data_IF_211704346033
#
_entry.id   IF_211704346033
#
_cell.length_a   1.000
_cell.length_b   1.000
_cell.length_c   1.000
_cell.angle_alpha   90.00
_cell.angle_beta   90.00
_cell.angle_gamma   90.00
#
_symmetry.space_group_name_H-M   'P 1'
#
loop_
_entity.id
_entity.type
_entity.pdbx_description
1 polymer ?
#
# COMPACT_ATOMS: atom_id res chain seq x y z
N UNK A 1 6.97 -21.57 12.25
CA UNK A 1 7.63 -19.34 12.40
C UNK A 1 7.94 -19.59 14.02
N UNK A 2 8.27 -19.27 14.88
CA UNK A 2 8.17 -18.69 16.49
C UNK A 2 6.83 -18.10 16.99
N UNK A 3 6.91 -18.50 18.20
CA UNK A 3 5.84 -17.28 18.70
C UNK A 3 6.26 -15.85 18.64
N UNK A 4 7.39 -15.62 19.11
CA UNK A 4 7.99 -14.25 18.83
C UNK A 4 8.16 -13.55 17.58
N UNK A 5 8.16 -14.62 16.50
CA UNK A 5 7.98 -13.86 14.88
C UNK A 5 7.14 -13.72 14.96
N UNK A 6 5.88 -14.69 15.18
CA UNK A 6 4.56 -14.25 15.10
C UNK A 6 4.04 -12.76 15.36
N UNK A 7 4.53 -12.94 16.92
CA UNK A 7 3.86 -11.40 18.03
C UNK A 7 4.49 -10.39 17.04
N UNK A 8 5.75 -10.16 16.86
CA UNK A 8 6.40 -9.43 15.97
C UNK A 8 5.66 -8.77 14.39
N UNK A 9 5.47 -9.77 13.92
CA UNK A 9 4.40 -9.73 12.50
C UNK A 9 3.25 -8.70 13.12
N UNK A 10 2.56 -9.50 14.18
CA UNK A 10 1.54 -8.86 14.34
C UNK A 10 1.38 -7.28 14.94
N UNK A 11 2.36 -6.92 15.58
CA UNK A 11 2.85 -5.93 15.91
C UNK A 11 3.47 -4.61 14.72
N UNK A 12 4.24 -5.27 13.65
CA UNK A 12 4.24 -4.90 12.54
C UNK A 12 2.96 -4.27 11.78
N UNK A 13 2.24 -5.07 11.91
CA UNK A 13 0.81 -4.58 11.45
C UNK A 13 -0.02 -3.63 11.54
N UNK A 14 0.28 -3.89 13.20
CA UNK A 14 -0.51 -2.75 14.34
C UNK A 14 -0.12 -1.32 14.08
N UNK A 15 1.85 -0.94 13.74
CA UNK A 15 2.07 -0.01 13.69
C UNK A 15 1.69 0.71 12.42
N UNK A 16 1.73 -0.46 11.40
CA UNK A 16 1.44 -0.01 9.85
C UNK A 16 -0.07 1.14 9.64
N UNK A 17 -1.03 0.27 10.52
CA UNK A 17 -2.50 0.38 10.27
C UNK A 17 -2.36 1.99 11.06
N UNK A 18 -1.95 1.88 12.55
CA UNK A 18 -1.72 3.45 13.54
C UNK A 18 -1.00 4.38 12.54
N UNK A 19 -0.26 4.11 11.37
CA UNK A 19 0.45 5.52 10.89
C UNK A 19 -0.70 5.49 9.58
N UNK A 20 -1.03 4.90 9.04
CA UNK A 20 -1.93 5.44 7.88
C UNK A 20 -3.44 6.16 8.79
N UNK A 21 -3.87 5.55 10.15
CA UNK A 21 -4.60 6.50 10.80
C UNK A 21 -4.02 7.72 10.86
N UNK A 22 -2.85 8.37 11.48
CA UNK A 22 -2.39 9.41 11.60
C UNK A 22 -2.17 10.15 10.48
N UNK A 23 -2.28 9.43 9.24
CA UNK A 23 -1.57 10.39 8.54
C UNK A 23 -2.95 10.47 7.36
N UNK A 24 -4.08 10.07 7.63
CA UNK A 24 -5.84 10.33 7.41
C UNK A 24 -6.20 11.67 8.31
N UNK A 25 -5.35 11.92 9.48
CA UNK A 25 -5.60 12.92 10.27
C UNK A 25 -5.20 14.03 9.70
N UNK A 26 -4.10 13.56 8.60
CA UNK A 26 -3.62 15.69 8.39
C UNK A 26 -4.37 16.32 7.44
N UNK A 27 -4.89 17.51 7.83
CA UNK A 27 -5.61 18.22 6.33
C UNK A 27 -4.69 18.03 5.53
N UNK A 28 -3.51 18.76 5.58
CA UNK A 28 -2.68 18.91 4.84
C UNK A 28 -1.83 17.84 3.78
N UNK A 29 -2.14 17.17 2.56
CA UNK A 29 -1.46 16.26 2.05
C UNK A 29 0.00 16.24 1.39
N UNK A 30 0.88 17.25 2.13
CA UNK A 30 2.41 17.38 1.73
C UNK A 30 2.24 17.00 3.12
N UNK A 31 2.40 17.99 4.63
CA UNK A 31 2.42 17.53 5.76
C UNK A 31 1.93 15.77 6.16
N UNK A 32 1.39 15.32 5.29
CA UNK A 32 0.59 13.49 5.82
C UNK A 32 1.85 12.99 5.29
N UNK A 33 2.32 13.63 3.69
CA UNK A 33 3.25 12.64 3.29
C UNK A 33 4.52 12.56 3.77
N UNK A 34 5.31 14.02 4.28
CA UNK A 34 5.96 13.90 5.25
C UNK A 34 6.04 12.84 6.68
N UNK A 35 5.18 12.74 7.17
CA UNK A 35 4.38 12.16 8.41
C UNK A 35 4.77 10.34 8.05
N UNK A 36 4.17 10.32 6.60
CA UNK A 36 4.50 8.63 6.45
C UNK A 36 5.83 8.49 5.86
N UNK A 37 6.80 9.28 5.41
CA UNK A 37 7.77 8.95 5.54
C UNK A 37 8.89 8.67 7.00
N UNK A 38 8.49 9.58 7.42
CA UNK A 38 9.11 9.61 9.04
C UNK A 38 8.69 8.67 9.85
N UNK A 39 8.03 7.70 9.38
CA UNK A 39 6.59 6.66 10.51
C UNK A 39 7.14 5.50 9.64
N UNK A 40 7.28 5.62 8.54
CA UNK A 40 7.68 4.28 7.72
C UNK A 40 9.21 4.06 7.72
N UNK A 41 10.44 4.90 7.78
CA UNK A 41 11.57 5.05 8.03
C UNK A 41 12.04 4.33 9.51
N UNK A 42 11.27 5.14 10.37
CA UNK A 42 11.45 4.60 12.01
C UNK A 42 11.05 3.67 11.63
N UNK A 43 10.31 2.82 11.67
CA UNK A 43 9.58 1.89 11.49
C UNK A 43 10.10 0.65 10.81
N UNK A 44 10.95 0.99 9.55
CA UNK A 44 12.22 0.32 8.93
C UNK A 44 13.27 0.28 9.45
N UNK A 45 14.04 1.03 10.87
CA UNK A 45 14.98 1.19 11.07
C UNK A 45 14.89 0.46 12.57
N UNK A 46 13.97 0.29 13.46
CA UNK A 46 13.72 -0.15 13.93
C UNK A 46 12.95 -1.47 14.61
N UNK A 47 12.27 -2.09 13.68
CA UNK A 47 11.45 -3.13 13.57
C UNK A 47 12.13 -4.11 13.94
N UNK A 48 12.37 -5.58 14.41
CA UNK A 48 12.71 -6.79 13.79
C UNK A 48 12.19 -7.05 12.79
N UNK A 49 10.62 -7.07 12.21
CA UNK A 49 10.38 -7.36 11.29
C UNK A 49 10.37 -6.94 9.91
N UNK A 50 11.44 -5.61 10.34
CA UNK A 50 11.75 -4.59 9.00
C UNK A 50 12.31 -5.30 7.85
N UNK A 51 11.84 -4.85 6.61
CA UNK A 51 12.08 -5.49 5.23
C UNK A 51 13.88 -5.19 4.72
N UNK A 52 14.30 -4.34 5.33
CA UNK A 52 15.78 -3.88 5.45
C UNK A 52 16.35 -5.09 6.01
N UNK A 53 17.58 -5.60 5.94
CA UNK A 53 18.90 -6.38 6.11
C UNK A 53 19.43 -5.19 7.58
N UNK A 54 19.97 -5.82 8.60
CA UNK A 54 20.52 -5.13 9.51
C UNK A 54 21.74 -4.16 9.31
N UNK A 55 22.69 -4.90 7.92
CA UNK A 55 23.53 -4.06 7.76
C UNK A 55 23.60 -3.56 6.40
N UNK A 56 22.34 -3.19 6.08
CA UNK A 56 21.47 -2.05 4.95
C UNK A 56 21.93 -0.73 5.41
N UNK A 57 22.37 0.01 4.65
CA UNK A 57 22.57 1.66 4.65
C UNK A 57 21.43 2.27 4.75
N UNK A 58 20.17 2.25 4.05
CA UNK A 58 18.81 2.65 4.19
C UNK A 58 18.29 2.41 5.53
N UNK A 59 19.08 1.76 6.82
CA UNK A 59 18.61 1.82 8.18
C UNK A 59 19.21 2.93 8.86
N UNK A 60 20.31 3.58 8.40
CA UNK A 60 20.45 4.54 9.27
C UNK A 60 20.81 6.13 8.76
N UNK A 61 20.15 6.01 7.16
CA UNK A 61 20.31 7.22 5.88
C UNK A 61 18.69 7.51 6.11
N UNK A 62 17.72 6.16 5.72
CA UNK A 62 16.61 6.57 5.60
C UNK A 62 16.32 6.21 3.67
N UNK A 63 15.34 5.64 4.02
CA UNK A 63 14.87 5.08 2.21
C UNK A 63 14.44 6.43 1.94
N UNK A 64 15.32 6.08 0.07
CA UNK A 64 15.28 7.41 -1.06
C UNK A 64 13.63 7.24 -1.25
N UNK A 65 12.45 8.38 -1.14
CA UNK A 65 11.39 8.96 -1.55
C UNK A 65 11.14 10.08 -2.56
N UNK A 66 10.99 9.58 -3.55
CA UNK A 66 10.24 10.87 -4.14
C UNK A 66 9.47 11.79 -3.42
N UNK A 67 10.02 13.27 -4.14
CA UNK A 67 9.12 14.21 -3.77
C UNK A 67 7.66 13.89 -3.16
N UNK A 68 6.77 15.44 -2.63
CA UNK A 68 5.53 14.92 -2.69
C UNK A 68 5.08 15.87 -4.02
N UNK A 69 4.06 15.44 -4.85
CA UNK A 69 4.03 15.80 -5.74
C UNK A 69 1.99 15.93 -5.87
N UNK A 70 1.51 17.12 -5.64
CA UNK A 70 -0.16 17.16 -5.95
C UNK A 70 -0.55 17.07 -7.16
N UNK A 71 0.17 16.54 -7.62
CA UNK A 71 -0.29 16.20 -9.42
C UNK A 71 -0.72 14.82 -9.45
N UNK A 72 -0.09 13.95 -8.51
CA UNK A 72 -0.10 12.49 -8.51
C UNK A 72 -1.23 11.86 -7.03
N UNK A 73 -1.88 13.12 -6.52
CA UNK A 73 -3.19 12.64 -5.88
C UNK A 73 -4.58 12.69 -6.56
N UNK A 74 -4.91 11.64 -6.41
CA UNK A 74 -6.62 11.84 -7.13
C UNK A 74 -7.36 10.67 -6.46
N UNK A 75 -8.96 11.71 -6.18
CA UNK A 75 -9.73 10.34 -5.83
C UNK A 75 -10.71 10.04 -7.69
N UNK A 76 -10.44 8.69 -7.15
CA UNK A 76 -11.22 8.15 -8.96
C UNK A 76 -11.98 6.67 -8.23
N UNK A 77 -13.17 6.57 -9.12
CA UNK A 77 -14.10 6.04 -9.25
C UNK A 77 -13.12 4.59 -9.39
N UNK A 78 -14.21 3.29 -8.72
CA UNK A 78 -14.08 1.83 -9.38
C UNK A 78 -14.93 1.86 -10.10
N UNK A 79 -14.90 1.11 -11.46
CA UNK A 79 -15.28 0.27 -12.47
C UNK A 79 -15.83 -1.12 -12.58
N UNK A 80 -17.15 -1.46 -12.51
CA UNK A 80 -17.66 -2.60 -12.55
C UNK A 80 -16.32 -3.36 -13.52
N UNK A 81 -15.85 -5.07 -13.13
CA UNK A 81 -15.28 -5.31 -13.84
C UNK A 81 -16.29 -6.48 -15.13
N UNK A 82 -16.68 -6.47 -16.25
CA UNK A 82 -17.74 -6.76 -17.23
C UNK A 82 -17.74 -8.53 -16.73
N UNK A 83 -16.51 -8.99 -16.74
CA UNK A 83 -15.68 -10.92 -16.35
C UNK A 83 -14.57 -10.55 -15.36
N UNK A 84 -15.02 -10.60 -13.77
CA UNK A 84 -14.40 -10.44 -12.86
C UNK A 84 -12.96 -11.76 -13.41
N UNK A 85 -11.76 -11.59 -13.09
CA UNK A 85 -10.66 -12.36 -13.43
C UNK A 85 -10.27 -13.15 -11.73
N UNK A 86 -10.10 -13.77 -11.85
CA UNK A 86 -9.71 -14.75 -10.56
C UNK A 86 -8.21 -15.30 -10.81
N UNK A 87 -6.94 -15.21 -10.05
CA UNK A 87 -5.23 -15.70 -9.86
C UNK A 87 -5.12 -15.85 -9.10
N UNK A 88 -4.16 -16.69 -8.87
CA UNK A 88 -3.59 -17.87 -8.13
C UNK A 88 -1.98 -17.10 -8.19
N UNK A 89 -1.64 -16.28 -7.43
CA UNK A 89 0.01 -15.88 -7.21
C UNK A 89 0.68 -16.87 -6.80
N UNK A 90 1.97 -17.13 -7.17
CA UNK A 90 2.77 -17.74 -6.14
C UNK A 90 3.74 -17.17 -5.55
N UNK A 91 4.10 -17.14 -4.17
CA UNK A 91 4.21 -16.03 -3.53
C UNK A 91 5.93 -16.68 -2.87
N UNK A 92 6.32 -17.60 -3.53
CA UNK A 92 7.35 -18.72 -3.01
C UNK A 92 7.41 -19.43 -1.56
N UNK A 93 7.46 -19.14 -0.24
CA UNK A 93 7.59 -19.28 0.91
C UNK A 93 6.31 -19.05 1.48
N UNK A 94 6.10 -18.20 0.82
CA UNK A 94 4.51 -17.31 1.69
C UNK A 94 3.90 -18.56 1.00
N UNK A 95 3.37 -18.73 0.36
CA UNK A 95 2.39 -20.03 -0.04
C UNK A 95 2.08 -18.83 -1.58
N UNK A 96 0.88 -19.71 -1.63
CA UNK A 96 -0.62 -19.34 -2.75
C UNK A 96 -1.20 -18.25 -2.53
N UNK A 97 -1.42 -17.04 -2.85
CA UNK A 97 -2.24 -15.93 -2.62
C UNK A 97 -3.41 -15.93 -3.67
N UNK A 98 -4.51 -16.34 -3.40
CA UNK A 98 -5.99 -15.76 -3.91
C UNK A 98 -6.60 -14.31 -4.47
N UNK A 99 -6.68 -13.90 -5.46
CA UNK A 99 -7.15 -12.55 -5.99
C UNK A 99 -8.37 -12.59 -6.49
N UNK A 100 -9.19 -11.90 -6.42
CA UNK A 100 -10.40 -11.90 -7.09
C UNK A 100 -11.02 -10.18 -7.54
N UNK A 101 -10.52 -10.09 -8.86
CA UNK A 101 -10.66 -8.79 -9.67
C UNK A 101 -11.87 -7.81 -8.98
N UNK A 102 -11.84 -7.08 -8.13
CA UNK A 102 -12.90 -6.22 -7.74
C UNK A 102 -13.43 -5.04 -8.85
N UNK A 103 -12.62 -5.13 -9.57
CA UNK A 103 -12.58 -3.77 -10.73
C UNK A 103 -11.71 -3.29 -11.59
N UNK A 104 -11.84 -1.96 -11.94
CA UNK A 104 -10.76 -1.43 -12.72
C UNK A 104 -10.39 0.04 -11.88
N UNK A 105 -9.73 0.59 -12.03
CA UNK A 105 -9.63 1.86 -11.64
C UNK A 105 -8.56 3.13 -12.44
N UNK A 106 -8.99 3.83 -13.36
CA UNK A 106 -8.58 4.90 -14.36
C UNK A 106 -7.63 5.60 -13.73
N UNK A 107 -6.57 5.78 -13.88
CA UNK A 107 -5.74 7.02 -13.32
C UNK A 107 -5.69 8.26 -14.53
N UNK A 108 -6.05 9.27 -13.79
CA UNK A 108 -5.55 10.63 -14.94
C UNK A 108 -4.53 10.66 -15.98
N UNK A 109 -4.36 11.87 -16.09
CA UNK A 109 -3.24 12.65 -16.89
C UNK A 109 -1.99 12.63 -15.56
N UNK A 110 -0.73 12.79 -15.50
CA UNK A 110 0.38 12.47 -16.32
C UNK A 110 -0.12 10.87 -16.68
N UNK A 111 -0.49 10.09 -15.64
CA UNK A 111 0.19 8.51 -16.05
C UNK A 111 -0.84 8.19 -17.07
N UNK A 112 -2.39 8.09 -16.59
CA UNK A 112 -3.14 7.82 -17.89
C UNK A 112 -3.17 6.33 -18.38
N UNK A 113 -3.52 5.53 -17.47
CA UNK A 113 -3.96 3.83 -17.61
C UNK A 113 -4.52 3.66 -16.11
N UNK A 114 -5.30 2.39 -16.87
CA UNK A 114 -6.33 1.86 -16.36
C UNK A 114 -5.66 0.71 -15.93
N UNK A 115 -5.94 0.24 -14.39
CA UNK A 115 -5.13 -1.03 -13.68
C UNK A 115 -6.11 -1.52 -12.72
N UNK A 116 -5.95 -3.13 -12.79
CA UNK A 116 -7.16 -3.42 -11.81
C UNK A 116 -7.02 -3.49 -10.60
N UNK A 117 -7.92 -3.35 -10.17
CA UNK A 117 -8.31 -3.86 -8.37
C UNK A 117 -8.57 -4.89 -8.15
N UNK A 118 -7.60 -5.27 -7.31
CA UNK A 118 -8.00 -6.78 -6.35
C UNK A 118 -8.37 -6.99 -5.03
N UNK A 119 -9.29 -7.94 -4.85
CA UNK A 119 -9.66 -8.50 -3.86
C UNK A 119 -8.67 -9.70 -3.11
N UNK A 120 -8.73 -9.83 -1.94
CA UNK A 120 -7.33 -10.75 -1.64
C UNK A 120 -8.77 -12.13 -1.24
N UNK A 121 -8.94 -12.88 -1.40
CA UNK A 121 -9.71 -14.10 -1.28
C UNK A 121 -9.01 -14.69 -0.49
N UNK A 122 -8.99 -14.55 1.06
CA UNK A 122 -8.60 -15.53 2.28
C UNK A 122 -9.11 -14.68 3.39
N UNK A 123 -8.94 -15.16 4.37
CA UNK A 123 -8.98 -14.50 5.95
C UNK A 123 -8.78 -13.59 5.93
N UNK A 124 -9.64 -12.70 6.44
CA UNK A 124 -9.77 -11.06 6.67
C UNK A 124 -10.06 -10.03 5.16
N UNK A 125 -9.75 -11.04 4.14
CA UNK A 125 -10.08 -10.18 2.90
C UNK A 125 -8.81 -8.86 2.70
N UNK A 126 -9.61 -7.60 2.04
CA UNK A 126 -8.80 -6.50 1.64
C UNK A 126 -8.68 -6.55 0.46
N UNK A 127 -8.56 -5.27 -0.03
CA UNK A 127 -8.56 -4.41 -1.32
C UNK A 127 -6.85 -4.02 -1.69
N UNK A 128 -6.32 -4.75 -2.84
CA UNK A 128 -4.93 -4.46 -2.95
C UNK A 128 -5.12 -4.03 -5.00
N UNK A 129 -4.15 -2.61 -4.93
CA UNK A 129 -3.59 -2.21 -6.24
C UNK A 129 -2.21 -2.28 -6.38
N UNK A 130 -1.76 -2.95 -7.00
CA UNK A 130 -0.46 -3.51 -7.20
C UNK A 130 -0.29 -2.58 -8.66
N UNK A 131 1.11 -1.77 -8.43
CA UNK A 131 1.70 -1.09 -9.89
C UNK A 131 3.18 -1.94 -10.04
N UNK A 132 3.47 -1.36 -11.96
CA UNK A 132 4.46 -1.52 -12.31
C UNK A 132 4.64 -0.65 -13.02
N UNK A 133 5.55 0.48 -13.00
CA UNK A 133 6.06 1.39 -14.10
C UNK A 133 7.18 0.80 -14.96
N UNK A 134 7.47 1.69 -15.29
CA UNK A 134 9.20 1.86 -16.37
C UNK A 134 9.91 2.19 -15.79
N UNK A 135 10.39 2.22 -13.92
CA UNK A 135 11.39 2.48 -13.43
C UNK A 135 11.37 1.08 -12.60
N UNK A 136 10.48 0.13 -12.80
CA UNK A 136 10.21 -1.06 -11.83
C UNK A 136 11.54 -1.97 -12.31
N UNK A 137 12.67 -2.70 -11.27
CA UNK A 137 13.79 -3.30 -11.63
C UNK A 137 15.18 -2.59 -12.15
N UNK A 138 14.96 -1.38 -11.78
CA UNK A 138 15.70 -0.19 -12.37
C UNK A 138 16.24 0.58 -11.07
N UNK A 139 15.44 1.89 -11.63
CA UNK A 139 15.32 3.09 -10.39
C UNK A 139 14.60 2.90 -9.25
N UNK A 140 13.37 1.58 -8.96
CA UNK A 140 12.91 1.71 -7.72
C UNK A 140 12.50 -0.13 -7.66
N UNK A 141 12.34 -0.75 -6.58
CA UNK A 141 11.52 -1.79 -6.57
C UNK A 141 10.96 -2.66 -7.88
N UNK A 142 10.73 -3.60 -8.07
CA UNK A 142 10.26 -4.22 -8.94
C UNK A 142 8.89 -4.27 -9.31
N UNK A 143 8.07 -4.12 -7.75
CA UNK A 143 6.48 -4.03 -8.19
C UNK A 143 6.00 -3.08 -6.58
N UNK A 144 5.44 -2.42 -6.57
CA UNK A 144 4.51 -1.28 -5.86
C UNK A 144 3.28 -2.22 -5.48
N UNK A 145 2.68 -2.10 -4.23
CA UNK A 145 1.43 -1.70 -4.01
C UNK A 145 1.24 -0.40 -3.35
N UNK A 146 -0.20 0.33 -3.79
CA UNK A 146 -0.72 1.63 -4.25
C UNK A 146 -1.54 1.91 -2.81
N UNK A 147 -2.46 0.51 -2.73
CA UNK A 147 -3.20 0.01 -2.17
C UNK A 147 -3.06 -1.40 -1.45
N UNK A 148 -3.29 -1.34 -0.04
CA UNK A 148 -3.36 -3.09 0.91
C UNK A 148 -3.87 -2.71 1.80
N UNK A 149 -5.54 -2.76 2.18
CA UNK A 149 -6.16 -2.54 3.39
C UNK A 149 -6.30 -3.68 4.30
N UNK A 150 -5.70 -4.98 3.85
CA UNK A 150 -5.15 -5.92 4.66
C UNK A 150 -4.58 -5.26 5.51
N UNK A 151 -3.40 -4.33 5.30
CA UNK A 151 -2.27 -3.91 6.29
C UNK A 151 -2.80 -2.66 6.45
N UNK A 152 -4.13 -2.16 6.18
CA UNK A 152 -4.53 -1.19 6.52
C UNK A 152 -3.67 0.30 6.06
N UNK A 153 -3.05 -0.21 4.89
CA UNK A 153 -2.28 0.50 4.13
C UNK A 153 -2.89 1.51 3.01
N UNK A 154 -4.05 2.36 3.71
CA UNK A 154 -5.02 2.90 2.68
C UNK A 154 -4.98 4.51 2.79
N UNK A 155 -5.80 5.33 1.88
CA UNK A 155 -5.61 6.55 2.46
C UNK A 155 -7.59 7.05 3.12
N UNK A 156 -8.70 5.62 2.83
CA UNK A 156 -9.99 5.08 2.56
C UNK A 156 -10.45 6.37 1.71
N UNK A 157 -11.52 6.34 1.44
CA UNK A 157 -12.59 7.15 0.59
C UNK A 157 -12.86 8.20 1.16
N UNK A 158 -12.84 9.69 0.45
CA UNK A 158 -13.31 10.64 1.12
C UNK A 158 -14.55 10.61 1.60
N UNK A 159 -15.36 10.89 2.54
CA UNK A 159 -16.87 10.65 2.96
C UNK A 159 -17.95 10.86 2.14
N UNK A 160 -18.57 10.39 1.47
CA UNK A 160 -19.76 10.71 1.16
C UNK A 160 -20.74 11.56 1.40
N UNK A 161 -20.68 12.96 0.70
CA UNK A 161 -21.81 14.03 1.40
C UNK A 161 -22.77 13.65 1.75
N UNK A 162 -23.63 13.20 2.64
CA UNK A 162 -24.51 13.17 2.96
C UNK A 162 -25.51 14.07 2.22
N UNK A 163 -26.36 12.89 1.53
CA UNK A 163 -27.26 13.72 0.36
C UNK A 163 -28.65 13.93 1.59
N UNK A 164 -28.73 15.21 2.27
CA UNK A 164 -29.96 15.76 2.53
C UNK A 164 -30.81 15.91 1.96
N UNK A 165 -32.33 14.69 1.77
CA UNK A 165 -32.86 14.75 1.27
C UNK A 165 -34.05 15.83 2.36
#
# INVERSE_FOLDING_TARGET
>A
MNPAAALQLADWRRQTAARYVRVREQADPAVAHALWRDCRDQTMRSHPQGPLPAADPMRACGVPYWPYDPALRWTVGVEPAAQPQRIAADTGPDGVIRLEQAGWVTFPDPVGRRVALWRLDQYGGGLFLPLRDATSGTASYGGRCLLDTAQGADLASPARPSSST
#
